data_IF_090391035790
#
_entry.id   IF_090391035790
#
_cell.length_a   1.000
_cell.length_b   1.000
_cell.length_c   1.000
_cell.angle_alpha   90.00
_cell.angle_beta   90.00
_cell.angle_gamma   90.00
#
_symmetry.space_group_name_H-M   'P 1'
#
loop_
_entity.id
_entity.type
_entity.pdbx_description
1 polymer ?
#
# COMPACT_ATOMS: atom_id res chain seq x y z
N UNK A 1 -12.23 10.96 -3.27
CA UNK A 1 -12.81 9.76 -3.31
C UNK A 1 -11.94 9.28 -1.30
N UNK A 2 -10.62 9.10 -1.70
CA UNK A 2 -10.02 8.80 0.01
C UNK A 2 -10.81 9.83 0.92
N UNK A 3 -10.82 11.07 0.95
CA UNK A 3 -11.12 11.95 2.01
C UNK A 3 -12.43 11.44 2.22
N UNK A 4 -13.69 11.02 1.50
CA UNK A 4 -15.36 10.66 1.88
C UNK A 4 -14.74 9.33 2.57
N UNK A 5 -14.24 8.27 2.34
CA UNK A 5 -14.05 6.99 3.16
C UNK A 5 -13.53 6.98 4.11
N UNK A 6 -12.45 8.83 4.80
CA UNK A 6 -12.14 8.66 5.82
C UNK A 6 -13.41 9.63 6.88
N UNK A 7 -14.07 10.21 6.26
CA UNK A 7 -15.44 11.07 6.66
C UNK A 7 -16.15 10.17 7.64
N UNK A 8 -16.61 8.65 6.73
CA UNK A 8 -17.49 7.88 6.73
C UNK A 8 -16.86 7.25 7.57
N UNK A 9 -16.11 6.54 7.62
CA UNK A 9 -15.07 5.87 9.01
C UNK A 9 -15.18 6.49 10.07
N UNK A 10 -15.24 7.76 10.40
CA UNK A 10 -15.55 8.63 11.30
C UNK A 10 -17.13 8.85 12.00
N UNK A 11 -17.81 8.25 11.00
CA UNK A 11 -19.14 8.50 10.97
C UNK A 11 -20.01 7.60 11.61
N UNK A 12 -19.38 6.02 10.61
CA UNK A 12 -20.50 4.51 10.50
C UNK A 12 -19.31 3.66 11.28
N UNK A 13 -19.94 2.96 12.22
CA UNK A 13 -19.14 1.55 12.63
C UNK A 13 -18.82 0.62 11.64
N UNK A 14 -19.70 0.33 10.66
CA UNK A 14 -19.60 -0.66 9.74
C UNK A 14 -18.73 -0.04 8.48
N UNK A 15 -17.66 0.54 8.85
CA UNK A 15 -16.59 1.30 7.90
C UNK A 15 -15.02 1.39 8.54
N UNK A 16 -14.15 0.58 8.19
CA UNK A 16 -13.04 -0.08 8.43
C UNK A 16 -12.11 0.78 7.79
N UNK A 17 -11.37 2.18 8.20
CA UNK A 17 -9.76 2.60 7.13
C UNK A 17 -8.80 2.09 7.96
N UNK A 18 -8.39 1.76 6.92
CA UNK A 18 -7.13 0.64 6.38
C UNK A 18 -6.32 1.49 5.92
N UNK A 19 -4.92 1.39 6.36
CA UNK A 19 -3.29 2.11 4.96
C UNK A 19 -2.72 1.08 4.88
N UNK A 20 -2.31 1.13 3.19
CA UNK A 20 -1.30 0.34 2.73
C UNK A 20 -0.41 -0.02 4.10
N UNK A 21 0.15 1.26 4.03
CA UNK A 21 1.48 1.62 4.94
C UNK A 21 1.62 0.58 6.33
N UNK A 22 0.37 0.74 6.71
CA UNK A 22 -0.04 0.17 8.25
C UNK A 22 0.25 -1.30 8.12
N UNK A 23 -0.73 -1.87 7.13
CA UNK A 23 -0.51 -3.35 6.33
C UNK A 23 1.06 -3.64 6.18
N UNK A 24 1.94 -2.98 5.51
CA UNK A 24 3.40 -3.15 5.23
C UNK A 24 4.26 -3.25 6.72
N UNK A 25 3.99 -2.06 7.61
CA UNK A 25 4.49 -2.11 8.79
C UNK A 25 4.20 -3.27 9.71
N UNK A 26 2.76 -4.03 9.92
CA UNK A 26 2.52 -4.59 10.46
C UNK A 26 1.57 -5.33 10.06
N UNK A 27 1.69 -6.30 9.03
CA UNK A 27 0.21 -7.21 8.66
C UNK A 27 -0.34 -7.51 9.45
N UNK A 28 0.26 -8.48 10.74
CA UNK A 28 -0.63 -9.05 11.84
C UNK A 28 -1.60 -8.13 12.76
N UNK A 29 -1.27 -7.35 12.81
CA UNK A 29 -1.78 -6.46 13.76
C UNK A 29 -2.92 -5.44 13.07
N UNK A 30 -3.14 -5.03 11.76
CA UNK A 30 -3.78 -4.91 10.74
C UNK A 30 -5.26 -6.40 10.33
N UNK A 31 -4.66 -7.32 10.36
CA UNK A 31 -5.56 -8.32 9.70
C UNK A 31 -5.97 -8.68 11.24
N UNK A 32 -5.76 -8.77 12.58
CA UNK A 32 -6.27 -8.74 13.65
C UNK A 32 -7.42 -7.69 13.93
N UNK A 33 -7.11 -6.64 13.61
CA UNK A 33 -8.01 -5.26 13.60
C UNK A 33 -9.32 -5.90 12.41
N UNK A 34 -8.93 -6.23 11.63
CA UNK A 34 -9.75 -6.70 10.35
C UNK A 34 -10.79 -7.41 10.89
N UNK A 35 -10.23 -8.71 11.82
CA UNK A 35 -10.93 -9.74 12.60
C UNK A 35 -11.79 -9.25 12.93
N UNK A 36 -11.28 -8.12 14.03
CA UNK A 36 -12.44 -7.89 15.45
C UNK A 36 -13.34 -7.37 14.82
N UNK A 37 -13.24 -5.95 13.71
CA UNK A 37 -14.19 -5.49 12.75
C UNK A 37 -15.35 -6.63 12.01
N UNK A 38 -15.07 -7.25 11.36
CA UNK A 38 -15.99 -8.38 10.67
C UNK A 38 -16.65 -9.28 12.08
N UNK A 39 -16.46 -9.04 13.18
CA UNK A 39 -16.85 -10.12 14.04
C UNK A 39 -15.62 -11.76 14.90
N UNK A 40 -14.93 -11.55 14.51
CA UNK A 40 -14.41 -12.87 14.26
C UNK A 40 -13.32 -12.35 15.19
N UNK A 41 -13.20 -13.64 15.80
CA UNK A 41 -12.29 -14.05 17.23
C UNK A 41 -11.27 -14.66 16.79
N UNK A 42 -10.16 -14.70 15.89
CA UNK A 42 -9.03 -15.37 15.17
C UNK A 42 -7.79 -16.34 16.49
N UNK A 43 -7.77 -17.53 16.44
CA UNK A 43 -6.46 -17.82 17.98
C UNK A 43 -5.62 -17.50 16.65
N UNK A 44 -4.17 -17.85 17.32
CA UNK A 44 -2.92 -17.42 17.11
C UNK A 44 -2.41 -17.36 15.76
N UNK A 45 -3.11 -19.13 15.93
CA UNK A 45 -2.60 -20.33 14.48
C UNK A 45 -3.48 -19.51 13.29
N UNK A 46 -4.77 -19.45 13.72
CA UNK A 46 -5.37 -18.87 12.55
C UNK A 46 -5.00 -17.40 11.91
N UNK A 47 -4.63 -16.40 12.86
CA UNK A 47 -4.24 -15.10 12.63
C UNK A 47 -3.05 -15.43 11.97
N UNK A 48 -1.85 -16.49 12.18
CA UNK A 48 -0.46 -16.26 11.50
C UNK A 48 -0.82 -16.83 9.95
N UNK A 49 -1.77 -18.00 9.83
CA UNK A 49 -2.28 -18.47 8.25
C UNK A 49 -2.57 -17.39 7.71
N UNK A 50 -3.57 -16.48 7.98
CA UNK A 50 -4.61 -15.17 7.41
C UNK A 50 -3.00 -14.56 7.14
N UNK A 51 -2.21 -14.22 8.10
CA UNK A 51 -1.22 -13.18 7.69
C UNK A 51 -0.09 -13.53 6.33
N UNK A 52 0.33 -14.80 6.77
CA UNK A 52 1.10 -15.67 5.84
C UNK A 52 0.34 -15.85 4.36
N UNK A 53 -0.69 -15.88 4.51
CA UNK A 53 -1.54 -16.01 2.93
C UNK A 53 -2.00 -14.65 2.40
N UNK A 54 -1.55 -13.88 3.12
CA UNK A 54 -2.28 -11.92 2.90
C UNK A 54 -0.36 -11.80 2.59
N UNK A 55 0.69 -12.34 2.99
CA UNK A 55 1.76 -11.39 2.94
C UNK A 55 1.96 -11.57 1.16
N UNK A 56 2.98 -10.74 0.82
CA UNK A 56 3.45 -10.16 -0.73
C UNK A 56 4.37 -11.34 -1.53
N UNK A 57 4.64 -12.34 -0.84
CA UNK A 57 5.20 -13.07 -1.48
C UNK A 57 4.28 -14.62 -2.11
N UNK A 58 3.61 -14.83 -0.77
CA UNK A 58 2.60 -16.09 -1.10
C UNK A 58 1.45 -15.54 -2.19
N UNK A 59 0.77 -13.93 -1.87
CA UNK A 59 0.05 -13.88 -2.91
C UNK A 59 1.27 -13.37 -4.80
N UNK A 60 2.32 -13.27 -4.54
CA UNK A 60 2.76 -12.92 -5.69
C UNK A 60 3.01 -15.03 -6.35
N UNK A 61 3.28 -15.67 -5.40
CA UNK A 61 3.43 -17.31 -5.67
C UNK A 61 1.80 -17.73 -6.69
N UNK A 62 0.94 -17.06 -5.94
CA UNK A 62 -0.37 -17.62 -6.32
C UNK A 62 -1.22 -16.56 -6.91
N UNK A 63 -0.73 -15.67 -7.90
CA UNK A 63 -1.27 -14.51 -8.04
C UNK A 63 -2.93 -14.87 -9.05
N UNK A 64 -2.65 -16.01 -9.19
CA UNK A 64 -3.74 -16.46 -10.06
C UNK A 64 -4.74 -16.52 -9.69
N UNK A 65 -4.70 -16.56 -8.24
CA UNK A 65 -6.11 -16.44 -7.47
C UNK A 65 -6.70 -14.84 -6.78
N UNK A 66 -5.76 -14.11 -7.32
CA UNK A 66 -6.01 -12.33 -6.70
C UNK A 66 -6.16 -12.16 -8.25
N UNK A 67 -6.15 -12.45 -9.03
CA UNK A 67 -5.75 -11.51 -10.70
C UNK A 67 -7.78 -12.17 -10.78
N UNK A 68 -8.72 -10.72 -11.13
CA UNK A 68 -10.23 -10.74 -11.27
C UNK A 68 -10.49 -11.09 -12.74
N UNK A 69 -9.66 -10.86 -13.25
CA UNK A 69 -9.66 -11.07 -14.94
C UNK A 69 -8.67 -12.03 -15.58
N UNK A 70 -9.37 -12.80 -16.33
CA UNK A 70 -8.32 -13.98 -17.41
C UNK A 70 -7.87 -13.09 -18.22
N UNK A 71 -6.17 -13.84 -18.41
CA UNK A 71 -5.25 -12.82 -19.59
C UNK A 71 -5.76 -12.77 -20.64
N UNK A 72 -5.71 -11.75 -21.04
CA UNK A 72 -6.27 -11.11 -22.44
C UNK A 72 -4.72 -10.43 -23.69
N UNK A 73 -5.20 -10.35 -24.84
CA UNK A 73 -3.95 -9.79 -25.26
C UNK A 73 -3.33 -8.25 -24.99
N UNK A 74 -4.36 -7.56 -23.85
CA UNK A 74 -3.62 -6.28 -23.76
C UNK A 74 -3.67 -6.36 -21.88
N UNK A 75 -3.28 -7.35 -21.36
CA UNK A 75 -3.18 -7.72 -20.09
C UNK A 75 -1.62 -6.91 -19.54
N UNK A 76 -0.99 -6.15 -18.86
CA UNK A 76 -0.44 -5.48 -18.18
C UNK A 76 0.89 -6.20 -17.81
N UNK A 77 2.27 -6.40 -19.00
CA UNK A 77 3.35 -7.42 -18.97
C UNK A 77 4.16 -6.74 -17.87
N UNK A 78 3.78 -8.29 -17.11
CA UNK A 78 4.64 -8.17 -16.29
C UNK A 78 3.68 -8.49 -14.81
N UNK A 79 2.34 -8.83 -14.78
CA UNK A 79 2.05 -9.92 -13.93
C UNK A 79 0.88 -8.41 -13.50
N UNK A 80 -0.18 -8.81 -12.37
CA UNK A 80 -0.99 -7.62 -11.81
C UNK A 80 -0.43 -7.36 -10.55
N UNK A 81 0.40 -8.69 -9.39
CA UNK A 81 1.18 -7.78 -8.64
C UNK A 81 2.77 -7.34 -9.09
N UNK A 82 2.99 -6.28 -9.10
CA UNK A 82 4.01 -5.59 -9.70
C UNK A 82 5.22 -5.41 -8.53
N UNK A 83 4.65 -4.95 -6.99
CA UNK A 83 5.66 -4.81 -5.86
C UNK A 83 5.50 -4.64 -5.08
N UNK A 84 5.68 -5.16 -3.61
CA UNK A 84 5.10 -4.92 -2.00
C UNK A 84 5.97 -4.06 -1.80
N UNK A 85 6.28 -2.85 -2.23
CA UNK A 85 7.42 -1.84 -1.55
C UNK A 85 6.28 -0.45 -1.62
N UNK A 86 6.78 0.11 -0.64
CA UNK A 86 5.61 1.60 -0.58
C UNK A 86 6.96 2.64 -1.09
N UNK A 87 7.96 2.58 -1.13
CA UNK A 87 8.96 3.27 -1.42
C UNK A 87 9.29 3.51 -2.74
N UNK A 88 8.22 3.62 -3.50
CA UNK A 88 8.45 3.50 -5.44
C UNK A 88 8.05 4.68 -5.39
N UNK A 89 7.31 5.99 -5.28
CA UNK A 89 7.58 7.04 -5.01
C UNK A 89 8.77 7.45 -5.39
N UNK A 90 9.99 7.21 -4.79
CA UNK A 90 11.26 7.16 -5.43
C UNK A 90 12.15 7.23 -6.65
N UNK A 91 11.14 6.39 -7.30
CA UNK A 91 11.85 5.61 -8.21
C UNK A 91 11.16 7.01 -9.51
N UNK A 92 10.93 7.43 -9.19
CA UNK A 92 10.69 9.34 -10.27
C UNK A 92 11.82 10.38 -10.09
N UNK A 93 11.73 11.08 -10.48
CA UNK A 93 13.00 12.11 -10.09
C UNK A 93 12.21 13.57 -9.46
N UNK A 94 13.63 14.14 -8.50
CA UNK A 94 13.11 15.35 -7.40
C UNK A 94 11.77 16.13 -8.11
N UNK A 95 12.24 16.56 -9.16
CA UNK A 95 11.22 17.87 -9.87
C UNK A 95 9.45 17.02 -10.03
N UNK A 96 9.48 15.84 -10.36
CA UNK A 96 8.18 15.47 -10.26
C UNK A 96 7.51 14.73 -9.02
N UNK A 97 8.65 14.39 -8.49
CA UNK A 97 8.22 13.79 -6.95
C UNK A 97 7.63 15.46 -6.05
N UNK A 98 8.63 16.60 -6.14
CA UNK A 98 7.70 17.84 -5.41
C UNK A 98 6.54 18.45 -5.96
N UNK A 99 6.36 18.20 -7.51
CA UNK A 99 5.37 18.88 -7.99
C UNK A 99 4.31 17.98 -7.25
N UNK A 100 4.42 16.72 -7.27
CA UNK A 100 3.12 15.53 -7.06
C UNK A 100 2.78 16.11 -5.55
N UNK A 101 4.23 16.08 -4.84
CA UNK A 101 3.80 16.57 -3.11
C UNK A 101 3.03 17.93 -3.05
N UNK A 102 3.19 18.55 -3.86
CA UNK A 102 2.33 20.07 -4.32
C UNK A 102 1.38 20.30 -4.57
N UNK A 103 1.02 19.12 -5.26
CA UNK A 103 -0.74 19.26 -5.88
C UNK A 103 -1.12 18.53 -4.41
N UNK A 104 -0.71 17.57 -4.15
CA UNK A 104 -1.20 16.53 -2.87
C UNK A 104 -1.56 17.44 -1.88
N UNK A 105 -0.52 18.28 -1.02
CA UNK A 105 -0.54 19.07 0.13
C UNK A 105 -2.04 20.18 0.02
N UNK A 106 -2.01 21.22 -1.48
CA UNK A 106 -2.82 21.57 -1.66
C UNK A 106 -4.49 21.09 -1.77
N UNK A 107 -4.17 20.04 -2.00
CA UNK A 107 -5.92 19.25 -2.39
C UNK A 107 -6.39 18.37 -0.90
N UNK A 108 -5.61 18.43 -0.23
CA UNK A 108 -5.61 17.46 0.87
C UNK A 108 -5.88 18.62 2.38
N UNK A 109 -5.52 20.07 2.16
CA UNK A 109 -4.94 21.04 3.36
C UNK A 109 -7.07 21.05 3.49
N UNK A 110 -7.70 21.55 1.75
CA UNK A 110 -9.33 21.41 2.67
C UNK A 110 -10.20 20.23 3.14
N UNK A 111 -9.10 18.74 2.84
CA UNK A 111 -10.30 17.27 2.64
C UNK A 111 -10.61 17.24 4.34
N UNK A 112 -9.94 17.78 5.31
CA UNK A 112 -10.40 17.19 6.97
C UNK A 112 -9.64 16.14 7.64
N UNK A 113 -8.76 15.51 6.58
CA UNK A 113 -7.77 14.67 6.79
C UNK A 113 -6.60 14.93 7.75
N UNK A 114 -6.23 14.59 8.48
CA UNK A 114 -5.17 14.44 9.52
C UNK A 114 -3.43 13.96 8.79
N UNK A 115 -3.36 14.96 7.05
CA UNK A 115 -2.25 13.70 6.42
C UNK A 115 -0.80 14.57 6.73
N UNK A 116 -0.69 15.15 8.26
CA UNK A 116 0.34 15.35 8.44
C UNK A 116 0.54 14.22 10.08
N UNK A 117 -0.14 13.50 10.14
CA UNK A 117 -0.48 12.46 10.97
C UNK A 117 -0.21 10.45 9.84
N UNK A 118 -0.83 11.11 8.96
CA UNK A 118 -0.94 10.02 8.14
C UNK A 118 0.22 9.66 7.34
N UNK A 119 0.70 10.61 6.29
CA UNK A 119 1.84 10.60 5.51
C UNK A 119 2.61 12.06 6.22
N UNK A 120 3.23 11.87 6.95
CA UNK A 120 4.38 12.50 7.40
C UNK A 120 5.18 12.95 6.22
N UNK A 121 5.74 12.14 5.22
CA UNK A 121 6.38 12.06 4.27
C UNK A 121 5.70 13.38 3.00
N UNK A 122 4.72 13.76 2.99
CA UNK A 122 4.11 14.37 1.91
C UNK A 122 4.24 15.83 2.58
N UNK A 123 4.64 15.85 3.93
CA UNK A 123 5.04 17.31 4.64
C UNK A 123 6.48 17.38 4.87
N UNK A 124 7.08 16.70 5.58
CA UNK A 124 8.70 16.18 5.58
C UNK A 124 9.41 16.90 3.78
N UNK A 125 10.31 17.72 3.97
CA UNK A 125 11.14 17.87 2.68
C UNK A 125 11.84 16.15 3.10
N UNK A 126 12.13 16.02 1.40
CA UNK A 126 12.79 14.42 1.03
C UNK A 126 13.87 14.43 2.38
N UNK A 127 14.13 13.42 2.97
CA UNK A 127 15.22 13.07 3.51
C UNK A 127 16.47 12.86 2.46
N UNK A 128 17.91 13.34 2.78
CA UNK A 128 19.33 13.16 1.97
C UNK A 128 19.11 11.40 1.82
N UNK A 129 19.02 11.08 -0.05
CA UNK A 129 19.22 9.54 0.06
C UNK A 129 20.38 8.41 0.82
N UNK A 130 20.28 7.71 1.11
CA UNK A 130 21.61 7.00 1.20
C UNK A 130 21.72 6.06 -0.34
N UNK A 131 22.88 6.09 -0.81
CA UNK A 131 23.53 5.16 -1.69
C UNK A 131 22.48 4.11 -1.66
N UNK A 132 21.86 3.97 -3.07
CA UNK A 132 20.99 2.56 -3.26
C UNK A 132 22.06 1.80 -3.99
N UNK A 133 22.21 0.21 -2.99
CA UNK A 133 23.15 -0.70 -3.46
C UNK A 133 21.90 -1.34 -4.84
N UNK A 134 22.36 -1.09 -6.07
CA UNK A 134 21.59 -1.80 -7.35
C UNK A 134 22.77 -3.20 -7.75
N UNK A 135 21.68 -4.09 -7.31
CA UNK A 135 22.10 -5.50 -7.73
C UNK A 135 20.92 -6.09 -8.07
N UNK A 136 21.01 -6.32 -8.94
CA UNK A 136 19.56 -7.08 -10.05
C UNK A 136 19.53 -6.93 -11.11
N UNK A 137 19.95 -6.31 -12.46
CA UNK A 137 19.83 -6.15 -13.84
C UNK A 137 20.40 -7.49 -14.08
N UNK A 138 19.61 -8.56 -14.36
CA UNK A 138 19.52 -9.62 -14.98
C UNK A 138 19.77 -9.21 -16.61
N UNK A 139 20.80 -9.08 -17.30
CA UNK A 139 20.73 -8.77 -19.04
C UNK A 139 19.88 -9.62 -19.51
N UNK A 140 18.89 -9.50 -20.35
CA UNK A 140 18.75 -10.32 -21.16
C UNK A 140 19.39 -10.39 -22.50
N UNK A 141 19.75 -10.87 -22.85
CA UNK A 141 20.80 -11.39 -23.98
C UNK A 141 19.92 -11.73 -25.11
N UNK A 142 19.77 -11.26 -26.13
CA UNK A 142 19.43 -11.30 -27.72
C UNK A 142 20.13 -12.73 -28.18
#
# INVERSE_FOLDING_TARGET
HVAGWWHWSRRYSNVLFVRFEDMRSDLGAVARRVAEFVGEDLSQAELAEVVRKSDFAYMKEHEEHFEMNPPTPFSVVGGFLRSGRSDRYRDVDEAARERIAGFCRRRLEASGVPVEQLYPDLTEAPPAGRPHDVAGTTAIRA
#
